data_IF_212892077222
#
_entry.id   IF_212892077222
#
_cell.length_a   1.000
_cell.length_b   1.000
_cell.length_c   1.000
_cell.angle_alpha   90.00
_cell.angle_beta   90.00
_cell.angle_gamma   90.00
#
_symmetry.space_group_name_H-M   'P 1'
#
loop_
_entity.id
_entity.type
_entity.pdbx_description
1 polymer ?
#
# COMPACT_ATOMS: atom_id res chain seq x y z
N UNK A 1 -31.66 -22.44 -21.15
CA UNK A 1 -32.29 -22.31 -19.33
C UNK A 1 -32.09 -21.39 -18.82
N UNK A 2 -32.98 -19.74 -18.85
CA UNK A 2 -32.56 -18.70 -18.13
C UNK A 2 -33.65 -18.98 -16.91
N UNK A 3 -33.44 -18.57 -15.57
CA UNK A 3 -33.95 -18.77 -15.02
C UNK A 3 -34.74 -17.53 -14.65
N UNK A 4 -35.75 -18.20 -14.50
CA UNK A 4 -36.68 -16.55 -14.48
C UNK A 4 -36.80 -16.79 -12.75
N UNK A 5 -36.45 -15.01 -12.38
CA UNK A 5 -36.53 -14.61 -11.09
C UNK A 5 -37.74 -14.39 -10.98
N UNK A 6 -38.60 -14.67 -9.93
CA UNK A 6 -40.09 -14.40 -10.00
C UNK A 6 -39.85 -12.96 -9.47
N UNK A 7 -40.71 -12.02 -10.37
CA UNK A 7 -41.06 -10.88 -10.50
C UNK A 7 -42.20 -10.73 -8.91
N UNK A 8 -42.13 -10.07 -7.98
CA UNK A 8 -42.83 -10.05 -6.93
C UNK A 8 -43.46 -9.02 -7.19
N UNK A 9 -44.85 -8.85 -7.43
CA UNK A 9 -45.79 -8.14 -7.36
C UNK A 9 -45.51 -6.91 -6.04
N UNK A 10 -46.18 -5.70 -6.77
CA UNK A 10 -45.31 -4.27 -5.88
C UNK A 10 -45.87 -4.35 -4.15
N UNK A 11 -45.49 -4.37 -3.21
CA UNK A 11 -45.70 -5.26 -2.35
C UNK A 11 -45.67 -3.80 -1.53
N UNK A 12 -46.02 -2.60 -1.33
CA UNK A 12 -45.91 -1.04 -1.03
C UNK A 12 -47.11 -0.59 -0.75
N UNK A 13 -47.38 0.31 -0.09
CA UNK A 13 -48.91 0.79 0.07
C UNK A 13 -48.51 2.01 -0.59
N UNK A 14 -47.92 2.35 -1.83
CA UNK A 14 -48.55 3.00 -3.23
C UNK A 14 -48.26 2.31 -4.37
N UNK A 15 -49.00 1.72 -4.71
CA UNK A 15 -48.99 0.68 -5.71
C UNK A 15 -48.32 1.25 -7.58
N UNK A 16 -47.64 2.87 -7.38
CA UNK A 16 -47.25 3.13 -8.58
C UNK A 16 -45.75 3.77 -9.07
N UNK A 17 -44.70 2.99 -7.22
CA UNK A 17 -43.65 3.37 -7.21
C UNK A 17 -42.83 2.11 -7.84
N UNK A 18 -42.33 2.32 -8.73
CA UNK A 18 -41.32 1.51 -9.51
C UNK A 18 -40.00 1.37 -8.77
N UNK A 19 -39.47 0.08 -8.56
CA UNK A 19 -38.23 -0.14 -7.79
C UNK A 19 -37.28 0.76 -8.33
N UNK A 20 -36.94 1.76 -8.11
CA UNK A 20 -35.81 2.54 -8.41
C UNK A 20 -34.37 1.60 -9.13
N UNK A 21 -33.94 0.66 -7.63
CA UNK A 21 -32.67 -0.32 -8.03
C UNK A 21 -32.87 -1.65 -9.17
N UNK A 22 -33.91 -1.27 -9.54
CA UNK A 22 -34.14 -2.62 -10.90
C UNK A 22 -33.04 -2.15 -11.86
N UNK A 23 -32.49 -0.86 -12.22
CA UNK A 23 -31.47 -0.81 -12.96
C UNK A 23 -29.92 -0.50 -12.66
N UNK A 24 -30.09 -1.11 -11.17
CA UNK A 24 -28.80 -0.94 -10.79
C UNK A 24 -27.82 0.26 -10.40
N UNK A 25 -28.49 1.67 -10.59
CA UNK A 25 -28.26 2.71 -10.80
C UNK A 25 -26.86 3.13 -9.42
N UNK A 26 -26.39 2.65 -8.72
CA UNK A 26 -25.37 2.66 -7.76
C UNK A 26 -23.96 1.85 -8.30
N UNK A 27 -22.81 2.30 -7.60
CA UNK A 27 -21.91 0.89 -8.22
C UNK A 27 -21.63 0.00 -7.33
N UNK A 28 -20.93 -0.45 -7.77
CA UNK A 28 -20.48 -2.11 -7.06
C UNK A 28 -20.10 -1.81 -5.55
N UNK A 29 -20.66 -2.73 -4.87
CA UNK A 29 -20.37 -3.23 -3.79
C UNK A 29 -21.60 -1.56 -2.83
N UNK A 30 -22.32 -0.94 -3.59
CA UNK A 30 -22.94 0.29 -2.60
C UNK A 30 -24.60 -0.93 -2.04
N UNK A 31 -24.81 -0.38 -1.30
CA UNK A 31 -26.44 -0.79 -1.12
C UNK A 31 -27.47 0.28 -1.55
N UNK A 32 -28.49 -0.25 -2.63
CA UNK A 32 -29.50 0.46 -3.17
C UNK A 32 -30.84 0.30 -2.51
N UNK A 33 -31.33 1.40 -2.08
CA UNK A 33 -32.47 1.80 -1.42
C UNK A 33 -33.29 2.54 -2.27
N UNK A 34 -35.21 2.46 -2.48
CA UNK A 34 -35.93 3.23 -3.17
C UNK A 34 -36.22 4.16 -2.19
N UNK A 35 -36.02 5.86 -2.32
CA UNK A 35 -36.88 6.63 -1.96
C UNK A 35 -38.51 6.64 -1.92
N UNK A 36 -39.27 6.16 -0.47
CA UNK A 36 -40.52 6.04 -0.89
C UNK A 36 -41.77 7.51 -1.05
N UNK A 37 -40.88 8.70 -0.97
CA UNK A 37 -41.74 9.72 -1.19
C UNK A 37 -41.70 9.98 -2.74
N UNK A 38 -40.66 10.00 -3.39
CA UNK A 38 -40.50 10.61 -5.06
C UNK A 38 -39.82 9.23 -5.83
N UNK A 39 -39.87 8.08 -4.84
CA UNK A 39 -39.30 7.24 -6.16
C UNK A 39 -38.18 6.58 -6.96
N UNK A 40 -36.73 7.85 -5.99
CA UNK A 40 -35.56 7.80 -6.28
C UNK A 40 -34.68 6.86 -6.15
N UNK A 41 -33.86 6.31 -6.72
CA UNK A 41 -32.97 5.52 -5.74
C UNK A 41 -31.79 6.54 -4.95
N UNK A 42 -31.48 5.97 -3.68
CA UNK A 42 -30.79 6.09 -2.58
C UNK A 42 -29.38 5.47 -2.71
N UNK A 43 -28.47 5.87 -2.72
CA UNK A 43 -26.93 4.71 -2.05
C UNK A 43 -26.60 5.37 -1.60
N UNK A 44 -26.32 4.27 -0.57
CA UNK A 44 -25.25 4.63 0.44
C UNK A 44 -23.97 3.73 0.07
N UNK A 45 -23.09 4.56 0.07
CA UNK A 45 -21.49 4.51 -0.24
C UNK A 45 -20.88 3.42 0.60
N UNK A 46 -20.38 2.24 0.01
CA UNK A 46 -18.97 1.92 0.82
C UNK A 46 -17.99 2.94 0.98
N UNK A 47 -17.40 2.28 2.02
CA UNK A 47 -15.96 2.92 2.59
C UNK A 47 -14.42 3.51 1.41
N UNK A 48 -14.74 4.61 1.32
CA UNK A 48 -14.09 5.53 0.09
C UNK A 48 -14.31 5.95 -0.72
N UNK A 49 -15.65 5.85 -1.00
CA UNK A 49 -16.75 6.03 -2.48
C UNK A 49 -17.53 7.45 -1.65
N UNK A 50 -17.56 8.14 -2.57
CA UNK A 50 -18.75 8.91 -2.99
C UNK A 50 -19.62 9.09 -3.77
N UNK A 51 -20.24 10.65 -4.02
CA UNK A 51 -21.52 10.58 -4.90
C UNK A 51 -23.06 9.70 -5.34
N UNK A 52 -23.58 10.80 -5.69
CA UNK A 52 -24.86 9.77 -5.77
C UNK A 52 -25.17 8.82 -5.77
N UNK A 53 -24.26 8.35 -6.93
CA UNK A 53 -23.88 6.61 -7.83
C UNK A 53 -22.60 5.85 -6.79
N UNK A 54 -22.16 6.72 -6.24
CA UNK A 54 -21.16 5.68 -5.32
C UNK A 54 -19.77 5.19 -6.71
N UNK A 55 -20.15 5.97 -7.64
CA UNK A 55 -18.98 6.07 -8.39
C UNK A 55 -17.79 7.02 -8.18
N UNK A 56 -17.54 7.97 -7.49
CA UNK A 56 -16.91 8.55 -7.29
C UNK A 56 -15.60 8.17 -6.20
N UNK A 57 -14.19 7.99 -6.86
CA UNK A 57 -13.34 7.93 -5.53
C UNK A 57 -13.32 8.98 -4.51
N UNK A 58 -12.81 8.31 -3.19
CA UNK A 58 -12.63 9.58 -2.08
C UNK A 58 -11.25 9.96 -1.80
N UNK A 59 -10.84 11.07 -2.55
CA UNK A 59 -9.11 11.55 -2.16
C UNK A 59 -9.25 11.66 -0.99
N UNK A 60 -8.74 10.73 -0.08
CA UNK A 60 -8.56 10.81 1.36
C UNK A 60 -7.01 11.43 1.86
N UNK A 61 -6.30 12.00 0.72
CA UNK A 61 -5.17 12.56 0.94
C UNK A 61 -5.77 14.50 0.52
N UNK A 62 -6.92 14.73 0.27
CA UNK A 62 -7.25 16.22 -0.08
C UNK A 62 -8.42 16.86 1.02
N UNK A 63 -8.85 15.93 1.89
CA UNK A 63 -10.05 16.10 2.47
C UNK A 63 -10.19 16.49 3.91
N UNK A 64 -8.75 17.01 4.16
CA UNK A 64 -8.01 16.94 5.94
C UNK A 64 -6.93 16.75 6.25
N UNK A 65 -6.36 16.66 7.22
CA UNK A 65 -4.61 16.71 7.35
C UNK A 65 -4.32 14.93 6.80
N UNK A 66 -3.18 15.15 6.79
CA UNK A 66 -2.10 14.01 6.10
C UNK A 66 -2.65 12.74 6.70
N UNK A 67 -3.30 11.61 6.45
CA UNK A 67 -3.44 10.58 7.22
C UNK A 67 -1.97 9.84 7.76
N UNK A 68 -1.13 9.74 7.41
CA UNK A 68 -0.08 9.46 7.07
C UNK A 68 1.11 10.12 8.22
N UNK A 69 1.79 9.16 9.89
CA UNK A 69 2.51 9.43 10.22
C UNK A 69 3.90 9.92 9.69
N UNK A 70 4.62 10.77 10.99
CA UNK A 70 6.03 10.72 10.91
C UNK A 70 6.27 11.20 9.30
N UNK A 71 5.63 12.22 8.80
CA UNK A 71 5.87 12.94 7.34
C UNK A 71 5.97 12.26 6.29
N UNK A 72 5.26 10.57 6.74
CA UNK A 72 4.60 10.00 5.27
C UNK A 72 3.77 10.61 4.16
N UNK A 73 3.84 10.23 3.07
CA UNK A 73 3.62 10.68 1.77
C UNK A 73 2.32 10.09 1.40
N UNK A 74 1.64 10.86 1.53
CA UNK A 74 -0.17 10.01 1.13
C UNK A 74 -0.31 9.68 -0.40
N UNK A 75 -0.76 8.73 -0.83
CA UNK A 75 -1.05 8.40 -1.94
C UNK A 75 -2.55 8.17 -2.38
N UNK A 76 -3.29 8.57 -2.69
CA UNK A 76 -4.52 8.11 -2.81
C UNK A 76 -4.89 7.43 -4.08
N UNK A 77 -5.68 5.91 -4.16
CA UNK A 77 -5.91 4.98 -4.67
C UNK A 77 -7.30 4.66 -4.36
N UNK A 78 -7.98 3.94 -5.52
CA UNK A 78 -9.40 3.67 -5.61
C UNK A 78 -9.88 2.98 -4.10
N UNK A 79 -10.78 3.51 -3.50
CA UNK A 79 -11.44 2.81 -2.63
C UNK A 79 -11.04 3.27 -0.71
N UNK A 80 -9.61 3.88 -1.41
CA UNK A 80 -8.16 3.49 0.46
C UNK A 80 -7.80 4.82 -0.28
N UNK A 81 -6.72 4.89 0.62
CA UNK A 81 -4.83 5.50 0.54
C UNK A 81 -3.89 4.29 0.99
N UNK A 82 -3.13 5.22 0.42
CA UNK A 82 -1.58 3.85 0.76
C UNK A 82 -0.42 5.09 0.96
N UNK A 83 0.60 5.16 2.38
CA UNK A 83 1.28 5.76 2.42
C UNK A 83 2.78 5.20 2.41
N UNK A 84 3.22 6.06 1.79
CA UNK A 84 4.89 5.62 1.09
C UNK A 84 5.52 6.82 2.59
N UNK A 85 6.20 5.44 3.29
CA UNK A 85 6.89 5.63 4.82
C UNK A 85 8.53 6.42 4.30
N UNK A 86 9.24 7.49 5.27
CA UNK A 86 10.01 7.63 5.24
C UNK A 86 11.19 6.47 5.82
N UNK A 87 12.43 6.55 5.76
CA UNK A 87 13.29 5.68 6.04
C UNK A 87 13.83 5.74 7.40
N UNK A 88 13.54 4.71 8.15
CA UNK A 88 12.98 4.72 9.36
C UNK A 88 11.77 3.98 9.58
N UNK A 89 10.66 3.76 8.97
CA UNK A 89 9.29 3.94 9.39
C UNK A 89 8.64 2.94 8.54
N UNK A 90 7.51 2.03 9.30
CA UNK A 90 6.67 1.22 8.04
C UNK A 90 5.34 0.87 8.65
N UNK A 91 4.85 0.13 8.58
CA UNK A 91 3.06 0.26 8.72
C UNK A 91 2.26 0.93 7.66
N UNK A 92 0.79 0.50 8.03
CA UNK A 92 0.37 1.01 6.57
C UNK A 92 -0.19 2.36 6.79
N UNK A 93 0.06 3.03 7.89
CA UNK A 93 0.28 4.39 7.92
C UNK A 93 1.68 4.97 8.78
N UNK A 94 2.69 4.19 8.66
CA UNK A 94 3.97 4.54 8.74
C UNK A 94 4.16 4.99 10.33
N UNK A 95 3.48 4.33 11.37
CA UNK A 95 3.32 4.47 12.44
C UNK A 95 4.06 4.00 13.16
N UNK A 96 4.88 2.97 12.63
CA UNK A 96 6.04 2.10 13.44
C UNK A 96 7.19 2.45 13.04
N UNK A 97 8.13 3.13 13.75
CA UNK A 97 9.29 2.53 14.08
C UNK A 97 10.21 1.58 14.30
N UNK A 98 11.21 1.33 13.18
CA UNK A 98 11.61 0.26 12.53
C UNK A 98 12.73 0.25 13.90
N UNK A 99 13.54 -0.88 14.05
CA UNK A 99 14.64 -1.35 15.39
C UNK A 99 15.29 -1.88 14.63
N UNK A 100 16.32 -0.43 14.24
CA UNK A 100 17.53 -1.30 13.09
C UNK A 100 18.49 -2.24 13.99
N UNK A 101 18.64 -2.16 14.94
CA UNK A 101 19.32 -2.80 16.52
C UNK A 101 18.49 -4.81 16.15
N UNK A 102 17.68 -5.26 15.44
CA UNK A 102 17.16 -6.72 15.25
C UNK A 102 17.73 -7.13 14.41
N UNK A 103 19.02 -6.50 13.58
CA UNK A 103 19.28 -7.52 12.93
C UNK A 103 21.15 -7.82 13.41
N UNK A 104 20.91 -7.06 14.75
CA UNK A 104 22.54 -7.64 15.46
C UNK A 104 23.53 -7.18 14.81
N UNK A 105 23.67 -5.55 13.92
CA UNK A 105 24.66 -5.00 13.57
C UNK A 105 25.91 -4.95 13.85
N UNK A 106 25.42 -4.47 15.19
CA UNK A 106 26.82 -4.23 16.37
C UNK A 106 27.43 -5.62 16.46
N UNK A 107 29.24 -5.60 16.13
CA UNK A 107 30.07 -6.71 16.46
C UNK A 107 30.92 -6.27 17.82
N UNK A 108 31.87 -6.97 18.34
CA UNK A 108 32.73 -6.89 19.06
C UNK A 108 32.00 -6.83 20.64
N UNK A 109 30.47 -7.26 21.01
CA UNK A 109 29.69 -7.12 21.76
C UNK A 109 29.65 -5.72 22.27
N UNK A 110 29.67 -4.96 21.04
CA UNK A 110 28.95 -3.57 21.57
C UNK A 110 27.29 -3.33 21.70
N UNK A 111 27.10 -2.23 22.43
CA UNK A 111 25.53 -1.90 22.59
C UNK A 111 24.98 -1.07 21.50
N UNK A 112 24.11 -1.64 20.98
CA UNK A 112 23.12 -1.45 20.16
C UNK A 112 22.01 -0.14 20.61
N UNK A 113 22.59 0.84 19.94
CA UNK A 113 21.25 1.87 20.28
C UNK A 113 20.19 2.41 18.76
N UNK A 114 19.17 1.94 19.02
CA UNK A 114 18.07 2.06 17.85
C UNK A 114 18.20 3.76 17.44
N UNK A 115 18.06 4.15 16.38
CA UNK A 115 18.08 5.58 15.79
C UNK A 115 16.90 5.49 14.60
N UNK A 116 16.31 6.88 14.41
CA UNK A 116 15.30 6.52 12.99
C UNK A 116 15.95 6.31 11.41
N UNK A 117 15.81 5.29 10.94
CA UNK A 117 16.52 5.36 9.58
C UNK A 117 17.68 4.36 9.96
N UNK A 118 18.27 4.48 11.09
CA UNK A 118 20.23 4.14 11.19
C UNK A 118 19.76 3.79 12.39
N UNK A 119 21.28 2.76 12.97
CA UNK A 119 21.71 2.70 14.28
C UNK A 119 22.90 3.04 14.78
N UNK A 120 23.44 3.24 16.49
CA UNK A 120 24.35 3.60 16.49
C UNK A 120 25.19 2.28 17.56
N UNK A 121 26.61 1.94 17.33
CA UNK A 121 27.06 0.31 18.29
C UNK A 121 27.87 2.06 19.51
N UNK A 122 27.97 1.32 20.44
CA UNK A 122 28.39 1.63 21.32
C UNK A 122 29.60 0.69 22.23
N UNK A 123 30.87 0.83 21.83
CA UNK A 123 31.74 -0.23 22.80
C UNK A 123 31.84 0.01 24.23
N UNK A 124 31.92 -0.70 25.07
CA UNK A 124 32.47 -0.59 26.36
C UNK A 124 34.02 -0.14 26.51
N UNK A 125 33.71 0.93 27.79
CA UNK A 125 35.16 1.98 27.92
C UNK A 125 36.12 0.49 28.08
N UNK A 126 37.20 0.54 27.24
CA UNK A 126 38.46 -0.51 27.23
C UNK A 126 38.67 -1.23 26.46
N UNK A 127 37.98 -1.35 25.63
CA UNK A 127 38.43 -1.52 24.09
C UNK A 127 38.68 -0.40 23.63
N UNK A 128 39.81 0.33 23.38
CA UNK A 128 39.76 1.47 22.43
C UNK A 128 39.74 0.94 21.31
N UNK A 129 39.56 0.88 20.20
CA UNK A 129 39.83 0.41 18.63
C UNK A 129 40.34 2.43 18.78
N UNK A 130 41.74 1.85 17.92
CA UNK A 130 42.71 3.52 17.86
C UNK A 130 41.50 5.03 17.44
N UNK A 131 41.75 5.82 18.54
CA UNK A 131 41.01 6.91 18.33
C UNK A 131 40.59 7.49 16.99
N UNK A 132 39.29 7.70 16.36
CA UNK A 132 39.29 8.06 14.85
C UNK A 132 40.20 9.18 14.30
N UNK A 133 40.49 9.17 13.33
CA UNK A 133 40.77 10.99 12.88
C UNK A 133 39.78 11.72 12.84
N UNK A 134 39.99 12.53 13.37
CA UNK A 134 39.19 14.38 13.08
C UNK A 134 39.19 14.12 11.54
N UNK A 135 37.91 13.40 11.44
CA UNK A 135 37.57 13.49 9.84
C UNK A 135 35.84 14.00 9.80
N UNK A 136 35.77 15.11 10.29
CA UNK A 136 34.08 15.77 9.65
C UNK A 136 34.25 15.38 8.19
N UNK A 137 32.95 14.82 8.22
CA UNK A 137 32.22 14.22 6.66
C UNK A 137 32.68 12.47 6.81
N UNK A 138 31.47 11.98 6.67
CA UNK A 138 31.30 10.74 5.46
C UNK A 138 31.51 9.38 5.65
N UNK A 139 30.41 8.75 6.21
CA UNK A 139 30.02 7.42 6.21
C UNK A 139 29.41 7.72 4.71
N UNK A 140 30.19 8.21 3.29
CA UNK A 140 29.75 8.00 2.18
C UNK A 140 30.04 6.43 2.14
N UNK A 141 28.99 5.56 1.62
CA UNK A 141 29.08 4.24 1.21
C UNK A 141 29.56 4.59 -0.26
N UNK A 142 30.74 3.72 -0.35
CA UNK A 142 30.93 3.91 -1.73
C UNK A 142 30.66 3.24 -2.84
N UNK A 143 30.54 4.47 -3.83
CA UNK A 143 30.15 3.89 -5.01
C UNK A 143 29.99 2.64 -5.56
N UNK A 144 31.14 2.25 -5.33
CA UNK A 144 31.55 0.89 -5.71
C UNK A 144 30.70 -0.38 -4.45
N UNK A 145 30.04 0.00 -3.48
CA UNK A 145 29.09 -0.89 -2.41
C UNK A 145 28.30 -0.62 -3.38
N UNK A 146 27.43 0.47 -3.84
CA UNK A 146 25.99 0.47 -4.12
C UNK A 146 25.81 -0.60 -5.67
N UNK A 147 27.06 -0.54 -6.18
CA UNK A 147 26.96 -1.13 -7.58
C UNK A 147 26.80 -2.69 -6.97
N UNK A 148 27.01 -3.45 -6.17
CA UNK A 148 27.29 -4.90 -5.71
C UNK A 148 25.46 -4.80 -5.48
N UNK A 149 25.38 -4.05 -4.93
CA UNK A 149 23.66 -4.37 -4.07
C UNK A 149 22.61 -4.20 -5.16
N UNK A 150 23.04 -3.29 -5.90
CA UNK A 150 22.22 -3.01 -7.31
C UNK A 150 22.21 -4.40 -8.53
N UNK A 151 23.35 -4.81 -8.10
CA UNK A 151 23.45 -6.07 -9.24
C UNK A 151 22.97 -6.98 -8.98
N UNK A 152 23.07 -7.40 -7.31
CA UNK A 152 22.26 -8.82 -6.25
C UNK A 152 20.42 -8.09 -6.54
N UNK A 153 20.13 -6.82 -6.35
CA UNK A 153 18.73 -6.51 -6.56
C UNK A 153 18.12 -6.59 -8.00
N UNK A 154 18.84 -6.52 -8.99
CA UNK A 154 18.66 -6.60 -11.02
C UNK A 154 18.41 -7.75 -11.18
N UNK A 155 19.23 -9.14 -10.60
CA UNK A 155 19.25 -10.08 -10.97
C UNK A 155 17.85 -11.26 -10.15
N UNK A 156 17.60 -10.50 -8.75
CA UNK A 156 16.24 -11.29 -8.03
C UNK A 156 15.04 -10.97 -8.80
N UNK A 157 14.83 -9.15 -9.62
CA UNK A 157 14.03 -9.28 -9.94
C UNK A 157 13.94 -9.95 -11.88
N UNK A 158 14.64 -10.63 -12.24
CA UNK A 158 15.04 -11.27 -13.27
C UNK A 158 14.43 -12.65 -13.28
N UNK A 159 14.31 -13.24 -12.23
CA UNK A 159 14.25 -14.66 -12.12
C UNK A 159 12.86 -14.41 -11.31
N UNK A 160 11.73 -13.80 -11.45
CA UNK A 160 10.08 -13.63 -11.37
C UNK A 160 9.68 -13.15 -11.89
N UNK A 161 9.96 -12.66 -13.21
CA UNK A 161 9.47 -12.33 -14.83
C UNK A 161 10.03 -13.40 -15.85
N UNK A 162 10.40 -14.57 -15.07
CA UNK A 162 10.80 -15.90 -16.53
C UNK A 162 9.58 -17.20 -16.62
N UNK A 163 8.52 -16.65 -16.04
CA UNK A 163 7.78 -17.43 -16.16
C UNK A 163 6.93 -17.25 -17.34
N UNK A 164 7.04 -17.19 -18.67
CA UNK A 164 6.13 -17.57 -20.04
C UNK A 164 7.09 -17.42 -21.21
N UNK A 165 6.94 -18.52 -21.96
CA UNK A 165 8.27 -18.65 -23.31
C UNK A 165 8.83 -19.86 -23.34
N UNK A 166 8.97 -21.05 -23.21
CA UNK A 166 9.45 -22.15 -23.39
C UNK A 166 9.04 -22.65 -24.64
N UNK A 167 8.47 -22.13 -25.64
CA UNK A 167 8.79 -23.38 -27.08
C UNK A 167 8.61 -22.26 -28.42
N UNK A 168 9.85 -22.61 -28.52
CA UNK A 168 10.47 -21.91 -30.00
C UNK A 168 11.76 -22.98 -30.22
N UNK A 169 11.96 -24.54 -31.09
CA UNK A 169 12.56 -24.96 -31.39
C UNK A 169 13.58 -24.77 -32.28
N UNK A 170 14.80 -25.32 -32.20
CA UNK A 170 15.88 -24.86 -33.48
C UNK A 170 15.86 -26.28 -34.23
N UNK A 171 15.74 -25.66 -35.74
CA UNK A 171 16.24 -26.73 -36.79
C UNK A 171 17.19 -28.02 -36.24
N UNK A 172 16.63 -28.90 -36.65
CA UNK A 172 17.38 -29.81 -37.69
C UNK A 172 17.05 -31.11 -38.35
N UNK A 173 17.01 -31.47 -39.64
CA UNK A 173 16.88 -32.48 -40.02
C UNK A 173 15.90 -32.86 -40.95
N UNK A 174 15.59 -32.56 -42.30
CA UNK A 174 15.72 -33.51 -43.51
C UNK A 174 16.08 -32.71 -44.85
#
# INVERSE_FOLDING_TARGET
MALFVPVSPPSGLLCHLDDACVSNPCNEGAVCDTNPLNGRAICTCPAGFVGGACNQDMDECSIGANPCEHFGKCVNTEGSFQCQCGRGYAGPRCEIDINECLSMPCQNDATCLDRIGEFTCICMPGRTTPRPPRDTSQHRTTARELQLLNYSQRNTARELQGTTATELQPEKYS
#
